data_IF_508878218433
#
_entry.id   IF_508878218433
#
_cell.length_a   1.000
_cell.length_b   1.000
_cell.length_c   1.000
_cell.angle_alpha   90.00
_cell.angle_beta   90.00
_cell.angle_gamma   90.00
#
_symmetry.space_group_name_H-M   'P 1'
#
loop_
_entity.id
_entity.type
_entity.pdbx_description
1 polymer ?
#
# COMPACT_ATOMS: atom_id res chain seq x y z
N UNK A 1 4.18 9.99 9.75
CA UNK A 1 4.35 11.19 11.10
C UNK A 1 3.05 10.60 11.18
N UNK A 2 2.99 10.51 12.63
CA UNK A 2 1.65 10.66 13.78
C UNK A 2 0.92 11.85 13.50
N UNK A 3 0.12 11.76 13.54
CA UNK A 3 -1.01 13.32 14.10
C UNK A 3 -0.91 13.49 15.93
N UNK A 4 -1.00 14.46 16.43
CA UNK A 4 -0.93 15.25 17.48
C UNK A 4 -1.84 14.56 18.48
N UNK A 5 -3.36 14.12 17.70
CA UNK A 5 -4.43 13.50 18.51
C UNK A 5 -3.81 11.70 18.66
N UNK A 6 -3.32 10.69 17.27
CA UNK A 6 -2.92 9.79 17.43
C UNK A 6 -1.76 9.26 18.29
N UNK A 7 -0.69 10.46 18.54
CA UNK A 7 0.25 10.40 19.17
C UNK A 7 -0.30 10.73 20.62
N UNK A 8 -0.79 11.36 21.24
CA UNK A 8 -1.26 11.14 22.16
C UNK A 8 -2.18 9.44 22.77
N UNK A 9 -2.86 9.11 22.09
CA UNK A 9 -3.94 7.96 22.31
C UNK A 9 -2.54 6.63 22.26
N UNK A 10 -1.47 6.64 21.84
CA UNK A 10 -0.66 5.63 21.41
C UNK A 10 0.22 6.15 22.87
N UNK A 11 0.56 7.58 23.61
CA UNK A 11 1.24 7.61 24.80
C UNK A 11 2.56 7.97 23.91
N UNK A 12 2.79 8.56 22.78
CA UNK A 12 4.03 9.09 22.12
C UNK A 12 4.07 10.32 22.58
N UNK A 13 5.15 10.53 23.61
CA UNK A 13 5.52 11.99 24.24
C UNK A 13 6.45 12.92 23.39
N UNK A 14 7.06 12.05 22.30
CA UNK A 14 7.63 12.99 21.22
C UNK A 14 7.44 12.39 19.91
N UNK A 15 6.75 13.22 18.99
CA UNK A 15 6.06 12.50 18.09
C UNK A 15 7.56 12.48 16.50
N UNK A 16 8.12 13.89 17.11
CA UNK A 16 9.42 14.46 16.41
C UNK A 16 11.03 13.02 16.67
N UNK A 17 10.50 12.70 17.38
CA UNK A 17 11.72 11.13 17.60
C UNK A 17 11.53 10.13 16.98
N UNK A 18 12.25 9.82 15.73
CA UNK A 18 12.19 8.99 14.80
C UNK A 18 11.64 7.74 15.59
N UNK A 19 12.34 7.50 16.59
CA UNK A 19 12.20 5.83 17.43
C UNK A 19 11.02 5.77 17.94
N UNK A 20 10.45 6.79 18.73
CA UNK A 20 9.02 6.87 19.46
C UNK A 20 7.87 6.74 17.90
N UNK A 21 8.51 7.56 16.89
CA UNK A 21 7.33 7.89 16.04
C UNK A 21 7.12 6.48 15.38
N UNK A 22 8.29 6.01 14.63
CA UNK A 22 8.24 4.68 14.54
C UNK A 22 7.16 3.23 15.13
N UNK A 23 7.89 3.47 16.23
CA UNK A 23 7.09 2.64 17.22
C UNK A 23 5.61 2.69 17.13
N UNK A 24 5.60 4.23 17.44
CA UNK A 24 3.63 4.32 17.74
C UNK A 24 3.17 4.11 16.50
N UNK A 25 3.71 4.58 15.18
CA UNK A 25 3.13 3.75 13.72
C UNK A 25 3.21 2.73 13.77
N UNK A 26 3.97 1.87 14.05
CA UNK A 26 3.87 0.24 13.86
C UNK A 26 2.57 -0.32 15.07
N UNK A 27 2.47 0.81 16.45
CA UNK A 27 1.49 -0.19 17.19
C UNK A 27 0.47 0.76 16.90
N UNK A 28 -0.27 1.76 16.05
CA UNK A 28 -1.22 1.75 15.54
C UNK A 28 -1.79 0.94 14.41
N UNK A 29 -0.86 0.69 13.44
CA UNK A 29 -1.12 -0.20 12.54
C UNK A 29 -1.43 -1.55 12.86
N UNK A 30 -0.83 -1.86 14.00
CA UNK A 30 -1.58 -3.53 14.14
C UNK A 30 -2.85 -3.10 15.41
N UNK A 31 -3.26 -2.17 15.45
CA UNK A 31 -4.47 -1.63 16.41
C UNK A 31 -5.55 -1.71 15.15
N UNK A 32 -5.11 -1.22 14.05
CA UNK A 32 -5.93 -1.32 12.36
C UNK A 32 -6.41 -2.31 12.27
N UNK A 33 -5.27 -3.04 11.89
CA UNK A 33 -5.50 -4.81 11.77
C UNK A 33 -6.51 -5.64 12.69
N UNK A 34 -6.17 -5.64 14.00
CA UNK A 34 -7.17 -5.79 14.53
C UNK A 34 -8.66 -5.52 15.19
N UNK A 35 -8.72 -4.72 14.76
CA UNK A 35 -10.08 -3.64 14.77
C UNK A 35 -11.06 -3.99 13.15
N UNK A 36 -10.52 -4.73 11.99
CA UNK A 36 -10.75 -5.31 11.01
C UNK A 36 -11.70 -6.22 11.32
N UNK A 37 -12.67 -6.63 10.45
CA UNK A 37 -13.18 -8.47 10.37
C UNK A 37 -11.71 -9.70 10.41
N UNK A 38 -12.00 -10.12 11.27
CA UNK A 38 -11.22 -11.76 11.21
C UNK A 38 -11.12 -12.35 9.94
N UNK A 39 -12.56 -12.54 9.16
CA UNK A 39 -12.27 -13.58 8.22
C UNK A 39 -12.11 -12.62 6.66
N UNK A 40 -11.40 -11.38 7.15
CA UNK A 40 -10.33 -10.93 6.09
C UNK A 40 -9.00 -11.27 5.75
N UNK A 41 -9.47 -11.66 4.53
CA UNK A 41 -7.77 -12.87 4.28
C UNK A 41 -6.41 -11.17 3.70
N UNK A 42 -5.43 -12.24 3.71
CA UNK A 42 -4.16 -11.39 3.56
C UNK A 42 -3.99 -11.76 1.33
N UNK A 43 -3.53 -11.03 1.14
CA UNK A 43 -2.79 -9.50 1.44
C UNK A 43 -3.76 -8.13 1.57
N UNK A 44 -5.71 -9.15 1.01
CA UNK A 44 -6.64 -7.57 1.46
C UNK A 44 -6.18 -7.16 3.19
N UNK A 45 -6.33 -7.98 3.77
CA UNK A 45 -6.72 -7.18 5.52
C UNK A 45 -5.43 -6.02 6.03
N UNK A 46 -4.23 -6.47 5.19
CA UNK A 46 -2.91 -5.54 4.87
C UNK A 46 -3.39 -4.44 4.51
N UNK A 47 -3.96 -4.23 3.12
CA UNK A 47 -4.29 -3.08 2.44
C UNK A 47 -5.37 -2.12 2.81
N UNK A 48 -6.44 -2.90 3.68
CA UNK A 48 -7.40 -2.67 4.29
C UNK A 48 -6.86 -1.49 5.40
N UNK A 49 -5.91 -2.39 6.30
CA UNK A 49 -5.04 -1.27 7.17
C UNK A 49 -4.57 -0.05 7.23
N UNK A 50 -3.36 -0.51 6.33
CA UNK A 50 -3.36 0.59 5.00
C UNK A 50 -4.00 1.81 5.37
N UNK A 51 -4.85 1.23 4.29
CA UNK A 51 -5.75 2.85 3.84
C UNK A 51 -6.61 3.09 5.10
N UNK A 52 -7.04 2.95 5.75
CA UNK A 52 -7.69 3.17 7.25
C UNK A 52 -6.05 3.83 7.98
N UNK A 53 -4.75 3.23 8.20
CA UNK A 53 -3.90 4.06 8.58
C UNK A 53 -3.34 5.85 7.77
N UNK A 54 -4.49 5.71 6.77
CA UNK A 54 -4.18 7.01 5.83
C UNK A 54 -5.34 7.80 5.98
N UNK A 55 -6.76 7.31 5.99
CA UNK A 55 -8.04 7.88 5.96
C UNK A 55 -8.30 8.14 7.03
N UNK A 56 -8.16 7.51 8.39
CA UNK A 56 -9.26 6.70 9.53
C UNK A 56 -10.21 5.80 9.18
N UNK A 57 -10.07 5.04 10.21
CA UNK A 57 -11.31 3.48 9.89
C UNK A 57 -12.43 4.23 9.58
N UNK A 58 -13.17 5.07 10.38
CA UNK A 58 -14.24 5.18 9.99
C UNK A 58 -15.08 5.88 8.32
N UNK A 59 -13.61 6.24 7.67
CA UNK A 59 -13.68 6.60 6.49
C UNK A 59 -13.61 5.19 5.58
N UNK A 60 -12.81 4.42 6.10
CA UNK A 60 -12.35 2.92 5.11
C UNK A 60 -13.60 2.26 5.56
N UNK A 61 -14.60 2.55 6.41
CA UNK A 61 -16.22 1.42 7.09
C UNK A 61 -16.65 2.11 5.92
N UNK A 62 -17.13 4.13 5.57
CA UNK A 62 -18.00 3.96 4.71
C UNK A 62 -17.79 3.32 3.34
N UNK A 63 -16.00 3.82 2.82
CA UNK A 63 -16.03 2.88 1.70
C UNK A 63 -16.31 1.61 1.60
N UNK A 64 -15.89 1.00 2.54
CA UNK A 64 -16.73 -0.89 2.21
C UNK A 64 -18.27 -0.85 2.17
N UNK A 65 -18.82 0.26 3.02
CA UNK A 65 -20.60 -0.41 2.79
C UNK A 65 -20.75 0.67 1.52
N UNK A 66 -19.80 1.45 0.75
CA UNK A 66 -20.22 2.06 -0.54
C UNK A 66 -20.07 0.97 -1.47
N UNK A 67 -19.23 -0.29 -1.06
CA UNK A 67 -18.60 -0.89 -2.48
C UNK A 67 -20.01 -2.02 -2.17
N UNK A 68 -20.39 -2.66 -1.01
CA UNK A 68 -21.37 -3.67 -0.52
C UNK A 68 -22.97 -3.22 -1.23
N UNK A 69 -23.17 -1.88 -1.20
CA UNK A 69 -24.46 -1.23 -1.71
C UNK A 69 -24.10 -1.42 -3.71
N UNK A 70 -22.90 -1.29 -4.19
CA UNK A 70 -22.54 -1.85 -5.08
C UNK A 70 -22.47 -2.97 -6.15
N UNK A 71 -22.56 -4.21 -4.81
CA UNK A 71 -22.44 -5.31 -4.69
C UNK A 71 -21.01 -6.09 -5.30
N UNK A 72 -20.05 -5.00 -4.42
CA UNK A 72 -18.48 -5.85 -4.83
C UNK A 72 -18.67 -6.41 -2.98
N UNK A 73 -17.46 -6.79 -2.89
CA UNK A 73 -17.25 -7.66 -1.67
C UNK A 73 -16.55 -6.52 -1.02
N UNK A 74 -16.76 -6.04 0.08
CA UNK A 74 -16.03 -5.30 1.59
C UNK A 74 -14.87 -5.68 2.06
N UNK A 75 -14.63 -6.99 1.69
CA UNK A 75 -13.32 -7.70 2.41
C UNK A 75 -12.48 -7.98 1.35
N UNK A 76 -12.56 -7.53 -0.22
CA UNK A 76 -11.47 -7.50 -1.17
C UNK A 76 -10.54 -5.85 -1.42
N UNK A 77 -9.69 -5.71 -1.11
CA UNK A 77 -9.01 -4.88 -1.63
C UNK A 77 -9.47 -4.08 -2.86
N UNK A 78 -9.41 -4.89 -4.15
CA UNK A 78 -9.61 -4.22 -4.98
C UNK A 78 -11.02 -3.56 -5.44
N UNK A 79 -12.21 -4.20 -4.53
CA UNK A 79 -13.58 -3.32 -4.73
C UNK A 79 -13.63 -2.34 -4.17
N UNK A 80 -12.90 -2.53 -2.70
CA UNK A 80 -13.04 -1.32 -1.55
C UNK A 80 -12.31 -0.33 -2.30
N UNK A 81 -11.14 -0.16 -2.89
CA UNK A 81 -9.88 0.48 -3.92
C UNK A 81 -10.83 1.55 -4.74
N UNK A 82 -11.83 1.07 -5.60
CA UNK A 82 -12.71 1.22 -6.28
C UNK A 82 -13.82 2.25 -5.92
N UNK A 83 -14.11 2.17 -4.42
CA UNK A 83 -14.64 3.05 -4.09
C UNK A 83 -14.46 4.07 -3.08
N UNK A 84 -12.83 3.77 -2.95
CA UNK A 84 -12.54 4.96 -1.69
C UNK A 84 -12.17 6.63 -2.49
N UNK A 85 -12.48 6.58 -4.31
CA UNK A 85 -12.38 7.82 -4.55
C UNK A 85 -13.88 8.62 -4.50
N UNK A 86 -15.07 7.70 -4.18
CA UNK A 86 -16.34 8.07 -4.10
C UNK A 86 -16.27 9.18 -2.50
N UNK A 87 -15.45 9.24 -1.63
CA UNK A 87 -15.52 9.91 -0.52
C UNK A 87 -15.28 10.98 -0.91
N UNK A 88 -14.72 11.16 -1.98
CA UNK A 88 -14.54 13.02 -2.37
C UNK A 88 -15.42 13.71 -3.19
N UNK A 89 -16.39 12.48 -3.70
CA UNK A 89 -17.69 13.12 -4.66
C UNK A 89 -18.95 13.78 -3.82
N UNK A 90 -19.13 14.71 -4.08
CA UNK A 90 -20.50 15.54 -3.59
C UNK A 90 -21.56 15.07 -3.86
N UNK A 91 -21.95 13.95 -4.48
CA UNK A 91 -22.83 12.78 -4.78
C UNK A 91 -23.20 11.43 -4.14
N UNK A 92 -22.06 11.20 -3.00
CA UNK A 92 -21.61 9.78 -2.52
C UNK A 92 -21.21 10.66 -0.88
N UNK A 93 -20.05 11.24 -0.58
CA UNK A 93 -20.18 11.13 1.10
C UNK A 93 -20.76 12.09 1.89
N UNK A 94 -22.28 13.05 1.01
CA UNK A 94 -23.45 13.00 2.00
C UNK A 94 -24.13 12.15 2.54
N UNK A 95 -24.00 10.82 2.07
CA UNK A 95 -24.44 9.44 2.05
C UNK A 95 -24.11 8.80 3.05
N UNK A 96 -22.51 8.89 3.42
CA UNK A 96 -21.84 8.16 4.50
C UNK A 96 -21.90 8.68 5.95
N UNK A 97 -21.05 8.24 6.85
CA UNK A 97 -21.82 8.12 7.86
C UNK A 97 -20.55 9.38 8.54
N UNK A 98 -19.32 9.27 8.06
CA UNK A 98 -18.22 10.11 8.24
C UNK A 98 -18.17 11.08 7.82
N UNK A 99 -18.69 11.63 6.02
CA UNK A 99 -18.64 12.08 5.48
C UNK A 99 -17.25 12.57 4.30
N UNK A 100 -16.79 13.55 3.96
CA UNK A 100 -15.96 13.87 3.37
C UNK A 100 -14.34 13.04 3.98
N UNK A 101 -13.82 12.57 2.62
CA UNK A 101 -12.28 11.94 2.72
C UNK A 101 -11.54 12.33 1.55
N UNK A 102 -10.17 12.05 1.58
CA UNK A 102 -9.51 12.04 0.27
C UNK A 102 -8.97 10.59 0.11
N UNK A 103 -9.72 9.75 -0.16
CA UNK A 103 -10.23 8.55 -0.73
C UNK A 103 -9.03 8.28 -1.89
N UNK A 104 -8.90 9.07 -3.41
CA UNK A 104 -7.47 8.89 -3.87
C UNK A 104 -6.31 8.99 -3.04
N UNK A 105 -6.22 10.17 -1.92
CA UNK A 105 -4.77 9.63 -1.22
C UNK A 105 -5.05 8.37 -0.71
N UNK A 106 -5.57 7.55 -0.31
CA UNK A 106 -5.78 6.44 0.69
C UNK A 106 -5.17 5.69 -0.44
N UNK A 107 -5.49 5.30 -1.61
CA UNK A 107 -5.16 4.55 -2.51
C UNK A 107 -3.95 4.85 -3.11
N UNK A 108 -3.46 5.99 -3.54
CA UNK A 108 -2.30 6.48 -4.37
C UNK A 108 -0.73 5.77 -2.79
N UNK A 109 -1.63 5.69 -1.39
CA UNK A 109 -0.62 5.40 -0.48
C UNK A 109 -0.30 4.09 0.08
N UNK A 110 -1.56 3.66 -0.23
CA UNK A 110 -1.71 1.98 -0.73
C UNK A 110 -0.53 1.02 -1.58
N UNK A 111 -0.74 2.34 -2.64
CA UNK A 111 -0.15 1.59 -4.21
C UNK A 111 0.83 1.81 -3.61
N UNK A 112 1.57 3.00 -3.36
CA UNK A 112 2.91 3.63 -2.98
C UNK A 112 3.98 2.56 -2.24
N UNK A 113 2.99 2.01 -1.41
CA UNK A 113 3.77 1.27 0.01
C UNK A 113 3.94 -0.27 -0.45
N UNK A 114 3.23 -0.94 -1.52
CA UNK A 114 3.03 -1.74 -2.05
C UNK A 114 4.53 -1.70 -3.39
N UNK A 115 4.33 -0.87 -3.81
CA UNK A 115 5.31 -0.47 -5.05
C UNK A 115 6.81 -0.31 -3.90
N UNK A 116 6.89 0.16 -2.76
CA UNK A 116 8.26 0.01 -2.14
C UNK A 116 8.73 -1.08 -1.64
N UNK A 117 7.63 -2.07 -0.97
CA UNK A 117 7.83 -3.50 -0.78
C UNK A 117 8.60 -4.41 -1.83
N UNK A 118 7.83 -4.21 -3.05
CA UNK A 118 8.21 -5.05 -4.01
C UNK A 118 9.90 -4.61 -4.56
N UNK A 119 10.39 -3.55 -4.34
CA UNK A 119 11.51 -2.95 -4.79
C UNK A 119 12.63 -3.85 -3.31
N UNK A 120 12.46 -3.62 -2.25
CA UNK A 120 12.65 -4.15 -1.54
C UNK A 120 12.89 -5.69 -1.08
N UNK A 121 11.88 -6.09 -1.58
CA UNK A 121 11.84 -7.77 -1.66
C UNK A 121 12.63 -8.13 -3.12
N UNK A 122 12.67 -7.54 -3.87
CA UNK A 122 13.67 -7.68 -5.18
C UNK A 122 15.07 -7.63 -4.59
N UNK A 123 15.70 -6.32 -4.20
CA UNK A 123 16.89 -5.95 -3.32
C UNK A 123 17.54 -7.06 -2.23
N UNK A 124 16.48 -7.94 -1.82
CA UNK A 124 16.77 -9.10 -0.65
C UNK A 124 16.65 -10.33 -1.58
N UNK A 125 16.91 -10.42 -2.89
CA UNK A 125 16.89 -11.50 -3.55
C UNK A 125 18.10 -12.33 -3.09
N UNK A 126 18.38 -13.95 -2.92
CA UNK A 126 19.49 -14.26 -2.68
C UNK A 126 20.41 -13.93 -4.34
N UNK A 127 21.71 -13.33 -4.34
CA UNK A 127 22.43 -13.60 -5.40
C UNK A 127 22.45 -14.64 -6.60
N UNK A 128 21.98 -16.13 -5.88
CA UNK A 128 21.75 -17.17 -6.59
C UNK A 128 20.51 -17.10 -7.88
N UNK A 129 20.30 -15.71 -7.63
CA UNK A 129 19.12 -16.07 -8.37
C UNK A 129 19.04 -14.97 -9.75
N UNK A 130 20.01 -14.10 -9.29
CA UNK A 130 20.16 -13.12 -10.22
C UNK A 130 21.20 -14.02 -11.67
N UNK A 131 20.21 -14.62 -12.34
CA UNK A 131 20.68 -15.17 -13.68
C UNK A 131 21.52 -13.90 -14.20
N UNK A 132 22.89 -15.60 -14.44
CA UNK A 132 24.63 -14.74 -14.78
C UNK A 132 24.13 -14.11 -16.18
N UNK A 133 24.88 -13.11 -16.21
CA UNK A 133 25.25 -12.17 -17.53
C UNK A 133 24.93 -13.02 -18.74
N UNK A 134 23.66 -12.61 -19.65
CA UNK A 134 23.64 -13.24 -21.02
C UNK A 134 24.85 -12.54 -21.61
N UNK A 135 25.95 -14.41 -21.83
CA UNK A 135 26.61 -14.22 -22.81
C UNK A 135 26.53 -13.72 -23.81
N UNK A 136 26.23 -12.77 -24.75
CA UNK A 136 25.21 -12.08 -26.12
C UNK A 136 26.46 -12.74 -26.99
N UNK A 137 27.39 -13.27 -27.07
CA UNK A 137 28.55 -13.91 -28.28
C UNK A 137 27.78 -15.37 -28.10
N UNK A 138 27.37 -16.01 -27.12
CA UNK A 138 26.68 -17.06 -27.43
C UNK A 138 24.96 -16.81 -28.20
N UNK A 139 25.11 -15.89 -27.97
CA UNK A 139 23.53 -15.20 -28.83
C UNK A 139 23.99 -15.15 -30.20
N UNK A 140 25.26 -14.72 -30.26
CA UNK A 140 25.53 -14.44 -31.96
C UNK A 140 25.69 -15.31 -33.14
N UNK A 141 24.98 -15.54 -34.15
CA UNK A 141 25.39 -16.10 -35.31
C UNK A 141 27.13 -16.42 -35.73
N UNK A 142 27.58 -17.41 -35.95
CA UNK A 142 29.08 -17.42 -35.86
C UNK A 142 29.87 -16.25 -37.04
N UNK A 143 28.77 -15.90 -37.89
CA UNK A 143 29.99 -14.65 -39.11
C UNK A 143 29.73 -13.22 -37.91
N UNK A 144 29.05 -13.07 -37.41
CA UNK A 144 29.41 -11.48 -36.07
C UNK A 144 30.08 -11.67 -35.32
N UNK A 145 30.03 -13.46 -34.53
CA UNK A 145 30.95 -13.44 -33.41
C UNK A 145 32.59 -12.64 -33.48
N UNK A 146 32.86 -12.66 -34.56
CA UNK A 146 34.02 -12.22 -34.74
C UNK A 146 34.61 -10.51 -35.93
N UNK A 147 33.28 -10.13 -35.63
CA UNK A 147 33.13 -8.79 -36.06
C UNK A 147 34.31 -8.11 -34.88
N UNK A 148 35.32 -7.52 -34.87
CA UNK A 148 35.68 -6.30 -34.06
C UNK A 148 35.47 -5.35 -34.68
N UNK A 149 34.57 -4.60 -33.31
CA UNK A 149 33.74 -2.95 -33.88
C UNK A 149 34.68 -2.07 -33.53
N UNK A 150 34.94 -1.50 -34.67
CA UNK A 150 36.33 -0.25 -34.34
C UNK A 150 35.76 0.62 -33.04
N UNK A 151 36.37 0.69 -32.59
CA UNK A 151 36.40 1.43 -31.28
C UNK A 151 36.41 2.79 -31.62
N UNK A 152 35.10 3.97 -31.51
CA UNK A 152 34.78 5.11 -31.76
C UNK A 152 35.89 5.91 -30.75
#
# INVERSE_FOLDING_TARGET
MLTGATASELGVEDRTDPLQSLRGGARFFKNLLRRLPSDIEEPDRTFLALAAYNIGMGHLEDARILTERAGGDPHLWPDVRAHLPKLQNPNHFPMTKFGFAQGEQAVSYVDNIRHYEGLLSFQNLPESRISPPIQVDALLPDHLRRAELPVL
#
